data_IF_151680291920
#
_entry.id   IF_151680291920
#
_cell.length_a   1.000
_cell.length_b   1.000
_cell.length_c   1.000
_cell.angle_alpha   90.00
_cell.angle_beta   90.00
_cell.angle_gamma   90.00
#
_symmetry.space_group_name_H-M   'P 1'
#
loop_
_entity.id
_entity.type
_entity.pdbx_description
1 polymer ?
#
# COMPACT_ATOMS: atom_id res chain seq x y z
N UNK A 1 15.51 13.96 -23.31
CA UNK A 1 16.35 14.96 -22.45
C UNK A 1 15.43 15.42 -21.08
N UNK A 2 14.68 16.09 -21.10
CA UNK A 2 14.33 16.80 -19.96
C UNK A 2 13.76 16.05 -19.03
N UNK A 3 12.83 14.92 -19.52
CA UNK A 3 12.58 13.41 -18.66
C UNK A 3 13.55 12.75 -18.24
N UNK A 4 14.67 12.82 -18.79
CA UNK A 4 15.54 11.95 -18.12
C UNK A 4 16.83 12.26 -17.36
N UNK A 5 16.89 13.81 -17.05
CA UNK A 5 17.30 14.70 -16.14
C UNK A 5 16.15 14.97 -14.80
N UNK A 6 14.67 14.72 -14.84
CA UNK A 6 13.99 14.20 -13.70
C UNK A 6 14.38 13.27 -13.40
N UNK A 7 14.57 11.83 -14.55
CA UNK A 7 14.49 10.73 -13.77
C UNK A 7 15.93 10.70 -12.97
N UNK A 8 17.29 10.98 -13.14
CA UNK A 8 18.04 10.80 -12.74
C UNK A 8 18.31 11.74 -11.19
N UNK A 9 17.54 13.02 -11.53
CA UNK A 9 17.50 13.62 -10.25
C UNK A 9 16.31 13.05 -9.03
N UNK A 10 15.65 12.04 -9.53
CA UNK A 10 14.68 11.58 -8.53
C UNK A 10 15.66 10.21 -7.80
N UNK A 11 16.41 9.62 -8.90
CA UNK A 11 17.27 8.65 -8.31
C UNK A 11 18.62 9.02 -7.43
N UNK A 12 19.18 10.12 -7.93
CA UNK A 12 19.81 10.96 -7.29
C UNK A 12 19.67 10.95 -5.47
N UNK A 13 18.26 11.60 -5.46
CA UNK A 13 17.48 11.91 -4.25
C UNK A 13 17.51 10.42 -3.67
N UNK A 14 17.11 9.74 -4.09
CA UNK A 14 16.86 8.15 -3.49
C UNK A 14 18.32 7.81 -2.99
N UNK A 15 18.92 7.61 -3.81
CA UNK A 15 20.41 7.07 -3.56
C UNK A 15 20.66 8.08 -2.13
N UNK A 16 20.84 9.60 -2.27
CA UNK A 16 21.17 10.62 -1.21
C UNK A 16 20.58 10.14 0.57
N UNK A 17 19.12 9.73 -0.04
CA UNK A 17 18.11 9.86 1.44
C UNK A 17 19.06 8.00 2.01
N UNK A 18 19.21 7.07 1.02
CA UNK A 18 19.70 6.05 1.46
C UNK A 18 21.13 6.02 2.10
N UNK A 19 21.69 6.20 1.64
CA UNK A 19 23.27 7.01 1.76
C UNK A 19 23.47 7.65 3.40
N UNK A 20 22.49 8.74 3.36
CA UNK A 20 22.25 9.42 4.45
C UNK A 20 21.60 8.53 6.15
N UNK A 21 20.38 7.36 5.42
CA UNK A 21 19.91 6.47 6.61
C UNK A 21 21.09 5.60 6.64
N UNK A 22 21.95 4.84 6.16
CA UNK A 22 22.87 3.95 6.21
C UNK A 22 24.25 4.48 6.67
N UNK A 23 24.32 5.69 6.85
CA UNK A 23 25.61 6.44 7.82
C UNK A 23 25.12 6.96 8.65
N UNK A 24 24.06 7.40 9.06
CA UNK A 24 23.05 7.41 10.79
C UNK A 24 23.59 6.00 11.34
N UNK A 25 22.60 5.13 10.34
CA UNK A 25 22.13 3.50 10.84
C UNK A 25 23.64 2.81 11.70
N UNK A 26 24.46 3.47 10.68
CA UNK A 26 26.25 3.04 11.37
C UNK A 26 26.45 3.81 12.53
N UNK A 27 25.90 5.11 12.60
CA UNK A 27 26.36 5.84 13.87
C UNK A 27 25.78 5.70 15.28
N UNK A 28 24.70 4.84 14.87
CA UNK A 28 23.63 4.86 15.85
C UNK A 28 23.73 2.99 16.50
N UNK A 29 24.80 2.42 16.30
CA UNK A 29 24.85 1.02 16.37
C UNK A 29 23.73 0.15 16.37
N UNK A 30 22.79 0.63 15.06
CA UNK A 30 21.88 -0.21 15.21
C UNK A 30 22.17 -1.62 14.09
N UNK A 31 23.44 -1.82 14.09
CA UNK A 31 23.90 -3.20 13.21
C UNK A 31 24.62 -3.65 14.47
N UNK A 32 24.74 -3.77 15.50
CA UNK A 32 25.19 -4.02 16.59
C UNK A 32 23.94 -4.89 17.40
N UNK A 33 22.69 -3.96 17.82
CA UNK A 33 21.88 -4.11 18.23
C UNK A 33 21.16 -5.33 17.45
N UNK A 34 21.35 -5.28 15.89
CA UNK A 34 20.29 -6.12 14.73
C UNK A 34 21.54 -7.85 14.91
N UNK A 35 22.57 -7.65 15.80
CA UNK A 35 23.46 -8.88 15.52
C UNK A 35 23.88 -9.30 16.75
N UNK A 36 23.26 -8.46 17.80
CA UNK A 36 23.91 -9.49 19.30
C UNK A 36 22.65 -9.60 19.83
N UNK A 37 21.62 -8.77 19.97
CA UNK A 37 20.26 -9.05 20.30
C UNK A 37 19.01 -10.06 19.70
N UNK A 38 18.52 -11.14 21.39
CA UNK A 38 18.17 -12.70 21.37
C UNK A 38 16.66 -12.31 20.45
N UNK A 39 16.61 -12.80 19.36
CA UNK A 39 15.94 -12.94 18.27
C UNK A 39 14.78 -13.96 18.27
N UNK A 40 13.81 -13.33 19.06
CA UNK A 40 12.63 -14.21 19.27
C UNK A 40 11.90 -14.29 17.91
N UNK A 41 12.06 -15.47 17.76
CA UNK A 41 11.83 -16.33 16.28
C UNK A 41 9.97 -16.83 16.71
N UNK A 42 9.68 -16.54 17.65
CA UNK A 42 8.47 -17.05 18.55
C UNK A 42 7.56 -15.95 17.00
N UNK A 43 8.09 -14.80 17.91
CA UNK A 43 7.38 -13.46 17.49
C UNK A 43 7.65 -13.18 15.96
N UNK A 44 8.38 -13.68 15.42
CA UNK A 44 8.69 -13.01 13.75
C UNK A 44 7.80 -14.10 13.41
N UNK A 45 7.95 -15.22 13.73
CA UNK A 45 6.84 -16.04 13.05
C UNK A 45 5.29 -15.55 12.71
N UNK A 46 5.03 -15.16 14.29
CA UNK A 46 3.17 -14.30 14.34
C UNK A 46 3.08 -13.25 13.53
N UNK A 47 4.57 -12.51 13.20
CA UNK A 47 4.40 -11.26 12.52
C UNK A 47 3.92 -11.50 11.02
N UNK A 48 5.14 -12.57 10.66
CA UNK A 48 4.79 -13.23 9.61
C UNK A 48 3.52 -13.70 9.11
N UNK A 49 2.78 -14.54 10.37
CA UNK A 49 1.84 -14.77 9.77
C UNK A 49 0.53 -13.84 9.43
N UNK A 50 0.77 -12.95 10.62
CA UNK A 50 -0.05 -11.55 10.09
C UNK A 50 0.29 -10.64 8.87
N UNK A 51 1.37 -10.60 8.51
CA UNK A 51 1.36 -10.32 7.48
C UNK A 51 1.16 -10.92 6.29
N UNK A 52 1.02 -12.08 5.91
CA UNK A 52 0.69 -13.05 5.03
C UNK A 52 -0.81 -13.10 5.25
N UNK A 53 -1.73 -13.14 6.49
CA UNK A 53 -2.88 -13.44 6.10
C UNK A 53 -3.14 -11.64 5.65
N UNK A 54 -3.03 -9.99 6.00
CA UNK A 54 -2.80 -9.30 5.65
C UNK A 54 -2.98 -9.11 4.21
N UNK A 55 -1.05 -9.90 3.38
CA UNK A 55 -1.71 -9.76 1.86
C UNK A 55 -2.64 -10.49 1.51
N UNK A 56 -3.10 -11.89 1.97
CA UNK A 56 -4.01 -12.40 1.41
C UNK A 56 -5.56 -11.97 1.32
N UNK A 57 -5.39 -11.63 2.52
CA UNK A 57 -7.38 -10.50 2.67
C UNK A 57 -6.91 -9.16 1.16
N UNK A 58 -5.87 -8.61 1.63
CA UNK A 58 -5.95 -8.09 0.12
C UNK A 58 -6.31 -8.28 -1.01
N UNK A 59 -5.76 -9.63 -1.44
CA UNK A 59 -5.93 -10.48 -3.07
C UNK A 59 -7.16 -11.15 -2.98
N UNK A 60 -7.81 -11.74 -2.08
CA UNK A 60 -9.30 -11.70 -1.92
C UNK A 60 -10.34 -10.61 -1.70
N UNK A 61 -9.73 -9.42 -0.97
CA UNK A 61 -11.03 -8.50 -1.48
C UNK A 61 -10.91 -8.17 -2.90
N UNK A 62 -10.04 -8.18 -3.58
CA UNK A 62 -9.67 -7.70 -4.63
C UNK A 62 -9.83 -8.55 -5.93
N UNK A 63 -10.68 -9.45 -5.45
CA UNK A 63 -11.15 -10.72 -6.05
C UNK A 63 -12.53 -10.96 -6.23
N UNK A 64 -12.90 -10.12 -5.33
CA UNK A 64 -14.69 -10.24 -4.93
C UNK A 64 -14.65 -8.81 -5.64
N UNK A 65 -14.16 -8.10 -6.17
CA UNK A 65 -14.04 -6.19 -7.00
C UNK A 65 -14.03 -6.71 -8.36
N UNK A 66 -13.15 -7.67 -8.91
CA UNK A 66 -13.17 -8.13 -10.14
C UNK A 66 -14.51 -9.00 -10.79
N UNK A 67 -14.73 -10.04 -9.45
CA UNK A 67 -15.78 -10.35 -9.91
C UNK A 67 -17.13 -9.42 -9.76
N UNK A 68 -17.47 -8.89 -8.82
CA UNK A 68 -18.67 -7.71 -9.31
C UNK A 68 -18.15 -6.70 -10.31
N UNK A 69 -17.51 -6.54 -11.26
CA UNK A 69 -17.00 -6.03 -12.02
C UNK A 69 -17.75 -7.17 -13.97
N UNK A 70 -18.30 -8.25 -13.33
CA UNK A 70 -18.48 -9.01 -14.30
C UNK A 70 -17.41 -10.18 -14.56
N UNK A 71 -16.06 -10.14 -14.07
CA UNK A 71 -15.18 -11.03 -14.75
C UNK A 71 -15.23 -12.64 -14.00
N UNK A 72 -15.68 -13.27 -14.39
CA UNK A 72 -15.30 -14.67 -14.34
C UNK A 72 -14.15 -15.40 -13.54
N UNK A 73 -13.28 -14.65 -12.74
CA UNK A 73 -12.05 -15.09 -12.56
C UNK A 73 -12.16 -16.02 -11.33
N UNK A 74 -11.34 -16.85 -11.57
CA UNK A 74 -11.10 -17.82 -9.89
C UNK A 74 -9.98 -17.45 -9.21
N UNK A 75 -10.05 -17.66 -8.09
CA UNK A 75 -9.76 -17.20 -6.79
C UNK A 75 -8.42 -17.64 -6.88
N UNK A 76 -7.53 -19.14 -7.21
CA UNK A 76 -6.21 -18.98 -7.81
C UNK A 76 -5.70 -18.52 -8.78
N UNK A 77 -6.46 -17.67 -9.81
CA UNK A 77 -5.90 -16.68 -11.05
C UNK A 77 -5.43 -15.35 -10.27
N UNK A 78 -6.60 -14.86 -9.61
CA UNK A 78 -6.51 -13.63 -8.51
C UNK A 78 -5.48 -13.83 -7.51
N UNK A 79 -5.31 -14.97 -6.97
CA UNK A 79 -3.63 -15.13 -6.10
C UNK A 79 -2.57 -15.55 -7.09
N UNK A 80 -2.78 -15.91 -8.10
CA UNK A 80 -1.46 -15.80 -8.74
C UNK A 80 -0.68 -14.61 -9.24
N UNK A 81 -1.73 -13.55 -9.49
CA UNK A 81 -1.35 -12.42 -10.10
C UNK A 81 -1.62 -11.44 -9.41
N UNK A 82 -2.23 -11.51 -7.86
CA UNK A 82 -1.90 -10.89 -6.74
C UNK A 82 -0.70 -10.94 -6.12
N UNK A 83 -0.36 -11.80 -5.88
CA UNK A 83 1.45 -12.20 -5.45
C UNK A 83 2.53 -11.70 -6.35
N UNK A 84 2.29 -11.76 -8.03
CA UNK A 84 2.84 -11.47 -8.72
C UNK A 84 3.26 -9.84 -8.95
N UNK A 85 2.03 -9.61 -9.25
CA UNK A 85 1.70 -7.40 -8.63
C UNK A 85 2.20 -7.36 -7.01
N UNK A 86 2.30 -8.05 -5.72
CA UNK A 86 2.46 -7.44 -4.83
C UNK A 86 4.26 -7.58 -4.80
N UNK A 87 4.76 -8.62 -5.60
CA UNK A 87 6.22 -8.51 -5.64
C UNK A 87 6.86 -7.44 -6.52
N UNK A 88 6.39 -7.31 -7.70
CA UNK A 88 6.20 -5.68 -8.21
C UNK A 88 6.43 -4.93 -7.88
N UNK A 89 5.18 -4.48 -6.63
CA UNK A 89 5.34 -3.39 -6.11
C UNK A 89 6.46 -3.48 -5.25
N UNK A 90 6.84 -4.51 -4.47
CA UNK A 90 8.10 -4.70 -3.65
C UNK A 90 9.63 -4.03 -4.70
N UNK A 91 9.71 -4.66 -5.60
CA UNK A 91 10.32 -4.03 -6.46
C UNK A 91 10.52 -2.37 -7.02
N UNK A 92 11.70 -2.27 -7.23
CA UNK A 92 12.00 -0.47 -7.45
C UNK A 92 11.34 0.33 -8.61
N UNK A 93 10.51 -0.52 -9.25
CA UNK A 93 9.86 -0.26 -10.93
C UNK A 93 8.47 0.34 -10.63
N UNK A 94 8.56 1.08 -9.30
CA UNK A 94 7.54 2.33 -8.97
C UNK A 94 6.27 1.61 -8.54
N UNK A 95 5.91 3.10 -7.98
CA UNK A 95 4.39 2.71 -7.20
C UNK A 95 3.36 1.78 -8.12
N UNK A 96 3.27 2.12 -9.77
CA UNK A 96 2.83 1.90 -10.73
C UNK A 96 2.81 0.51 -11.06
N UNK A 97 3.97 0.00 -10.96
CA UNK A 97 4.76 -1.32 -11.14
C UNK A 97 3.78 -2.48 -10.91
N UNK A 98 3.39 -2.70 -9.86
CA UNK A 98 2.65 -4.10 -9.07
C UNK A 98 1.18 -3.89 -9.54
N UNK A 99 0.64 -2.46 -9.83
CA UNK A 99 -0.62 -2.82 -10.39
C UNK A 99 -0.76 -2.54 -12.03
N UNK A 100 0.18 -1.96 -12.41
CA UNK A 100 0.14 -2.16 -13.97
C UNK A 100 0.20 -3.56 -14.43
N UNK A 101 1.10 -4.38 -13.57
CA UNK A 101 1.13 -6.34 -13.98
C UNK A 101 -0.01 -6.47 -13.32
N UNK A 102 -0.65 -6.14 -12.85
CA UNK A 102 -2.15 -6.80 -12.27
C UNK A 102 -3.51 -6.54 -13.41
N UNK A 103 -3.12 -5.31 -13.82
CA UNK A 103 -4.26 -4.65 -14.81
C UNK A 103 -3.95 -5.57 -15.92
N UNK A 104 -2.63 -5.58 -16.78
CA UNK A 104 -1.85 -6.17 -17.74
C UNK A 104 -2.27 -7.52 -17.90
N UNK A 105 -1.87 -8.33 -16.88
CA UNK A 105 -2.22 -9.80 -16.82
C UNK A 105 -4.02 -9.94 -17.01
N UNK A 106 -4.71 -9.14 -16.17
CA UNK A 106 -5.94 -9.66 -15.80
C UNK A 106 -6.68 -9.10 -17.41
N UNK A 107 -6.15 -7.79 -18.03
CA UNK A 107 -6.42 -7.73 -19.47
C UNK A 107 -5.90 -8.42 -20.54
N UNK A 108 -4.77 -9.71 -20.22
CA UNK A 108 -4.41 -10.38 -21.19
C UNK A 108 -5.41 -11.60 -20.92
N UNK A 109 -6.08 -12.07 -19.56
CA UNK A 109 -6.24 -13.04 -19.64
C UNK A 109 -7.70 -12.98 -19.54
N UNK A 110 -8.39 -11.83 -19.82
CA UNK A 110 -9.60 -11.59 -20.27
C UNK A 110 -9.72 -10.29 -21.27
N UNK A 111 -9.45 -10.97 -22.37
CA UNK A 111 -9.30 -9.62 -23.36
C UNK A 111 -11.02 -8.53 -23.59
N UNK A 112 -11.95 -9.33 -23.61
CA UNK A 112 -13.21 -8.71 -23.49
C UNK A 112 -13.63 -7.94 -22.26
N UNK A 113 -12.99 -7.80 -21.33
CA UNK A 113 -13.48 -7.10 -20.40
C UNK A 113 -12.18 -5.85 -19.69
N UNK A 114 -11.28 -6.14 -20.67
CA UNK A 114 -9.67 -4.90 -20.08
C UNK A 114 -9.93 -3.84 -19.72
N UNK A 115 -11.08 -3.29 -19.80
CA UNK A 115 -11.71 -1.70 -19.23
C UNK A 115 -12.18 -2.13 -17.80
N UNK A 116 -12.94 -3.34 -17.70
CA UNK A 116 -13.21 -3.44 -16.53
C UNK A 116 -11.93 -4.22 -15.82
N UNK A 117 -11.13 -4.67 -15.68
CA UNK A 117 -10.05 -5.24 -15.70
C UNK A 117 -9.05 -4.11 -15.21
N UNK A 118 -8.93 -3.50 -15.98
CA UNK A 118 -8.03 -1.72 -15.12
C UNK A 118 -8.81 -1.17 -14.45
N UNK A 119 -10.01 -0.70 -14.80
CA UNK A 119 -11.16 0.18 -13.37
C UNK A 119 -11.13 -1.00 -12.18
N UNK A 120 -11.07 -1.99 -11.67
CA UNK A 120 -11.36 -2.57 -11.02
C UNK A 120 -9.44 -2.71 -9.99
N UNK A 121 -8.50 -2.73 -10.12
CA UNK A 121 -7.40 -2.56 -9.51
C UNK A 121 -7.26 -0.22 -9.34
N UNK A 122 -8.08 0.30 -10.28
CA UNK A 122 -8.32 1.61 -9.46
C UNK A 122 -9.17 1.40 -8.50
N UNK A 123 -9.99 1.24 -8.56
CA UNK A 123 -11.57 1.08 -7.69
C UNK A 123 -10.59 0.49 -6.74
N UNK A 124 -10.03 -0.77 -6.33
CA UNK A 124 -9.54 -1.51 -5.52
C UNK A 124 -8.31 0.00 -4.73
N UNK A 125 -7.95 0.63 -5.25
CA UNK A 125 -7.06 1.94 -4.77
C UNK A 125 -7.57 2.43 -4.06
N UNK A 126 -8.61 3.31 -4.41
CA UNK A 126 -9.85 3.99 -4.58
C UNK A 126 -10.42 3.70 -2.83
N UNK A 127 -11.07 2.65 -2.91
CA UNK A 127 -11.26 2.30 -1.65
C UNK A 127 -9.98 1.96 -0.46
N UNK A 128 -9.26 1.33 -0.84
CA UNK A 128 -8.24 1.18 -0.13
C UNK A 128 -7.73 2.47 0.61
N UNK A 129 -7.68 3.43 -0.33
CA UNK A 129 -7.29 4.95 0.33
C UNK A 129 -8.41 5.19 0.88
N UNK A 130 -9.40 5.16 0.74
CA UNK A 130 -10.89 5.21 2.02
C UNK A 130 -10.77 5.43 3.00
N UNK A 131 -10.58 3.62 3.30
CA UNK A 131 -10.68 2.74 4.34
C UNK A 131 -9.48 3.38 4.68
N UNK A 132 -8.49 3.78 4.68
CA UNK A 132 -7.38 4.28 5.87
C UNK A 132 -7.61 5.69 6.58
N UNK A 133 -8.83 6.35 5.27
CA UNK A 133 -9.32 7.64 6.49
C UNK A 133 -10.08 7.17 6.70
N UNK A 134 -11.28 5.97 7.13
CA UNK A 134 -12.60 5.57 7.79
C UNK A 134 -11.54 4.72 9.27
N UNK A 135 -10.50 4.45 8.98
CA UNK A 135 -10.13 4.12 10.24
C UNK A 135 -9.32 4.99 11.09
N UNK A 136 -8.30 6.06 10.04
CA UNK A 136 -7.88 6.92 10.98
C UNK A 136 -8.88 8.29 11.73
N UNK A 137 -9.90 7.86 10.90
CA UNK A 137 -11.36 8.73 11.93
C UNK A 137 -11.44 8.31 13.11
N UNK A 138 -12.40 6.43 13.06
CA UNK A 138 -12.15 5.66 13.88
C UNK A 138 -11.48 5.91 15.13
N UNK A 139 -9.94 5.72 14.47
CA UNK A 139 -9.01 6.21 15.69
C UNK A 139 -8.96 7.53 16.73
N UNK A 140 -8.89 8.42 15.53
CA UNK A 140 -8.94 9.87 16.55
C UNK A 140 -10.17 10.11 17.30
N UNK A 141 -11.38 9.23 16.89
CA UNK A 141 -12.61 9.14 17.64
C UNK A 141 -12.48 8.43 18.86
N UNK A 142 -12.05 7.24 18.54
CA UNK A 142 -11.72 6.62 19.83
C UNK A 142 -10.62 6.91 20.68
N UNK A 143 -9.60 7.46 20.46
CA UNK A 143 -8.59 7.80 21.19
C UNK A 143 -8.83 9.21 22.12
N UNK A 144 -9.74 9.81 21.66
CA UNK A 144 -9.74 11.45 21.34
C UNK A 144 -8.75 12.54 21.58
N UNK A 145 -8.22 12.02 20.23
CA UNK A 145 -7.23 12.74 19.81
C UNK A 145 -7.73 14.30 19.73
N UNK A 146 -8.66 14.77 19.28
CA UNK A 146 -9.27 15.90 19.30
C UNK A 146 -9.26 17.41 20.55
N UNK A 147 -9.34 16.44 21.75
CA UNK A 147 -9.05 17.24 23.04
C UNK A 147 -7.58 17.60 23.15
N UNK A 148 -6.29 17.76 22.38
CA UNK A 148 -5.19 18.05 22.49
C UNK A 148 -5.41 19.39 21.60
N UNK A 149 -4.56 20.59 22.63
CA UNK A 149 -5.52 21.83 22.47
C UNK A 149 -3.86 22.39 21.36
N UNK A 150 -3.18 21.73 20.25
CA UNK A 150 -2.46 21.79 19.11
C UNK A 150 -3.21 22.14 17.90
N UNK A 151 -2.97 23.04 17.25
CA UNK A 151 -3.58 24.08 16.18
C UNK A 151 -3.36 22.93 14.89
N UNK A 152 -2.25 22.39 14.80
CA UNK A 152 -1.96 21.35 13.89
C UNK A 152 -2.41 19.98 13.84
N UNK A 153 -2.76 19.22 15.38
CA UNK A 153 -3.48 17.99 15.61
C UNK A 153 -4.92 18.31 15.15
N UNK A 154 -5.67 19.52 15.64
CA UNK A 154 -7.09 20.02 15.12
C UNK A 154 -6.96 19.99 13.57
N UNK A 155 -6.30 20.42 12.64
CA UNK A 155 -6.12 20.94 11.54
C UNK A 155 -5.93 19.55 10.95
N UNK A 156 -5.29 18.46 11.30
CA UNK A 156 -5.43 17.19 10.86
C UNK A 156 -6.36 16.24 10.87
N UNK A 157 -7.17 16.51 12.11
CA UNK A 157 -8.17 15.66 12.65
C UNK A 157 -9.24 16.18 11.60
N UNK A 158 -9.56 17.51 11.75
CA UNK A 158 -10.58 18.21 11.03
C UNK A 158 -10.26 17.35 9.06
N UNK A 159 -9.60 18.15 8.56
CA UNK A 159 -8.89 17.52 7.34
C UNK A 159 -9.96 15.89 6.62
N UNK A 160 -9.45 14.60 8.13
CA UNK A 160 -9.29 13.38 8.38
C UNK A 160 -10.52 13.42 7.71
N UNK A 161 -11.80 13.99 9.02
CA UNK A 161 -13.21 13.73 9.13
C UNK A 161 -13.68 14.70 7.65
N UNK A 162 -13.39 15.60 7.19
CA UNK A 162 -13.69 16.09 5.94
C UNK A 162 -13.59 14.94 4.87
N UNK A 163 -12.47 14.69 4.39
CA UNK A 163 -11.83 13.28 3.46
C UNK A 163 -12.42 12.38 3.55
N UNK A 164 -13.34 11.90 4.69
CA UNK A 164 -14.16 10.34 4.88
C UNK A 164 -15.48 11.03 4.65
N UNK A 165 -15.70 12.10 5.33
CA UNK A 165 -17.29 12.64 5.00
C UNK A 165 -17.62 12.67 3.32
N UNK A 166 -16.54 13.51 2.84
CA UNK A 166 -17.19 13.43 0.91
C UNK A 166 -16.97 12.03 0.53
N UNK A 167 -15.53 10.67 0.80
CA UNK A 167 -15.77 10.22 0.68
C UNK A 167 -16.81 9.00 0.70
N UNK A 168 -17.67 9.50 1.49
CA UNK A 168 -18.96 8.52 2.01
C UNK A 168 -19.81 9.24 1.05
N UNK A 169 -20.26 10.00 0.70
CA UNK A 169 -21.23 10.74 -0.09
C UNK A 169 -20.87 10.27 -1.34
N UNK A 170 -19.86 10.48 -1.93
CA UNK A 170 -19.72 10.04 -3.80
C UNK A 170 -19.28 8.34 -4.08
N UNK A 171 -19.73 7.52 -3.19
CA UNK A 171 -19.90 6.03 -2.96
C UNK A 171 -20.74 5.46 -3.27
#
# INVERSE_FOLDING_TARGET
>A
MKKLLITLVKVSISIAILAYLVHEARKGDAFTVLRDEPKRWDMLVVAWGFCMAAVLTTIVRWHFLVRALGVPARLSNTLRIGFLGYMFNLAPLGILGGDAVKALMLAHDYEHSRIQAIASVVVDRLIGLYMVFVVASAAIVATRFWEIDDPMIAAVCSATFWVTGIGAVGF
#
